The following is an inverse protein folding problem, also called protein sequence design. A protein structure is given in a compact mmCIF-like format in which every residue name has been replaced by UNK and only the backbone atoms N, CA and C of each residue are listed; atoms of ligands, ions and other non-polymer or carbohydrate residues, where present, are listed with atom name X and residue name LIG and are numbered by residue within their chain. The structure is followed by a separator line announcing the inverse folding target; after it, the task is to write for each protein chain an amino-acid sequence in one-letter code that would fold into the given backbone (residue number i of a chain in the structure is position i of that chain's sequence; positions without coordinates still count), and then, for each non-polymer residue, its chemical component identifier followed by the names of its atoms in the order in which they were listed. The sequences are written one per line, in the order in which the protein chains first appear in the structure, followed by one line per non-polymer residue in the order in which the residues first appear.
data_IF_729632167359
#
_entry.id   IF_729632167359
#
_cell.length_a   1.000
_cell.length_b   1.000
_cell.length_c   1.000
_cell.angle_alpha   90.00
_cell.angle_beta   90.00
_cell.angle_gamma   90.00
#
_symmetry.space_group_name_H-M   'P 1'
#
loop_
_entity.id
_entity.type
_entity.pdbx_description
1 polymer ?
#
# COMPACT_ATOMS: atom_id res chain seq x y z
N UNK A 1 -33.79 13.41 -5.79
CA UNK A 1 -32.78 12.22 -4.79
C UNK A 1 -31.82 11.68 -5.24
N UNK A 2 -32.49 10.54 -6.69
CA UNK A 2 -31.33 9.68 -7.21
C UNK A 2 -29.98 10.20 -7.45
N UNK A 3 -29.59 11.16 -7.67
CA UNK A 3 -28.15 11.68 -8.53
C UNK A 3 -27.36 11.67 -7.22
N UNK A 4 -27.45 11.83 -5.81
CA UNK A 4 -26.84 11.79 -4.51
C UNK A 4 -26.65 10.25 -4.27
N UNK A 5 -27.53 9.87 -3.89
CA UNK A 5 -27.43 8.18 -3.72
C UNK A 5 -26.48 7.38 -4.28
N UNK A 6 -26.06 7.48 -5.67
CA UNK A 6 -25.20 6.92 -6.46
C UNK A 6 -24.07 7.31 -5.74
N UNK A 7 -23.68 8.74 -5.77
CA UNK A 7 -22.21 9.25 -5.52
C UNK A 7 -22.45 9.02 -3.64
N UNK A 8 -23.00 8.34 -3.06
CA UNK A 8 -22.97 8.15 -1.95
C UNK A 8 -22.63 6.57 -2.41
N UNK A 9 -23.26 5.65 -2.51
CA UNK A 9 -22.73 4.91 -2.73
C UNK A 9 -21.21 4.39 -3.56
N UNK A 10 -21.06 5.38 -5.05
CA UNK A 10 -19.79 4.99 -5.33
C UNK A 10 -18.78 5.45 -4.36
N UNK A 11 -18.60 6.41 -3.15
CA UNK A 11 -17.54 7.05 -1.95
C UNK A 11 -18.08 5.28 -0.83
N UNK A 12 -18.83 5.04 -0.69
CA UNK A 12 -18.61 4.03 0.18
C UNK A 12 -18.27 2.58 -0.37
N UNK A 13 -18.12 2.42 -1.52
CA UNK A 13 -17.87 1.37 -2.66
C UNK A 13 -16.12 1.16 -2.60
N UNK A 14 -15.68 2.64 -3.25
CA UNK A 14 -14.30 3.57 -3.06
C UNK A 14 -13.92 3.53 -1.71
N UNK A 15 -14.17 4.06 -0.67
CA UNK A 15 -13.97 3.57 0.78
C UNK A 15 -13.43 2.23 1.33
N UNK A 16 -14.21 1.40 1.07
CA UNK A 16 -14.52 0.09 1.49
C UNK A 16 -13.24 -0.32 0.78
N UNK A 17 -12.61 -0.30 -0.68
CA UNK A 17 -11.85 -0.52 -1.35
C UNK A 17 -10.33 0.27 -1.15
N UNK A 18 -10.21 1.16 -0.50
CA UNK A 18 -9.27 2.11 -0.11
C UNK A 18 -8.45 1.68 1.31
N UNK A 19 -9.63 1.35 2.55
CA UNK A 19 -9.52 0.38 3.50
C UNK A 19 -8.73 -1.31 3.18
N UNK A 20 -10.12 -1.53 2.45
CA UNK A 20 -9.20 -3.17 2.22
C UNK A 20 -7.33 -3.16 1.36
N UNK A 21 -7.39 -2.10 0.41
CA UNK A 21 -6.15 -2.24 0.14
C UNK A 21 -5.18 -1.44 1.41
N UNK A 22 -5.26 -0.94 2.09
CA UNK A 22 -4.34 -0.01 3.49
C UNK A 22 -3.84 -1.96 4.16
N UNK A 23 -5.16 -2.19 4.59
CA UNK A 23 -5.18 -3.86 5.65
C UNK A 23 -4.19 -4.04 4.96
N UNK A 24 -4.31 -5.27 3.53
CA UNK A 24 -4.00 -5.55 2.80
C UNK A 24 -2.94 -6.00 2.46
N UNK A 25 -2.41 -4.15 1.97
CA UNK A 25 -0.91 -4.04 1.65
C UNK A 25 0.20 -4.57 2.24
N UNK A 26 1.06 -4.58 1.81
CA UNK A 26 2.87 -5.24 2.27
C UNK A 26 3.16 -3.90 3.18
N UNK A 27 2.59 -3.30 3.07
CA UNK A 27 3.45 -2.13 3.60
C UNK A 27 2.61 -2.03 5.51
N UNK A 28 1.48 -2.61 5.53
CA UNK A 28 0.82 -2.53 6.50
C UNK A 28 1.65 -2.88 7.92
N UNK A 29 1.92 -2.31 8.86
CA UNK A 29 2.62 -3.01 10.07
C UNK A 29 1.99 -4.13 10.42
N UNK A 30 2.71 -4.94 11.26
CA UNK A 30 2.48 -6.28 11.68
C UNK A 30 2.16 -6.06 12.73
N UNK A 31 1.10 -5.87 13.83
CA UNK A 31 1.37 -5.98 14.71
C UNK A 31 0.25 -7.19 15.40
N UNK A 32 0.43 -7.47 16.90
CA UNK A 32 0.15 -8.36 17.41
C UNK A 32 0.04 -8.80 18.80
N UNK A 33 -0.46 -10.05 19.35
CA UNK A 33 -0.04 -10.18 20.99
C UNK A 33 0.98 -11.19 21.17
N UNK A 34 1.81 -11.48 22.46
CA UNK A 34 2.21 -12.45 22.95
C UNK A 34 2.10 -12.53 24.22
N UNK A 35 2.37 -13.35 24.94
CA UNK A 35 2.04 -13.82 26.43
C UNK A 35 3.99 -13.76 26.58
N UNK A 36 4.36 -13.51 27.72
CA UNK A 36 5.95 -13.89 28.32
C UNK A 36 5.64 -14.12 29.65
N UNK A 37 6.16 -14.95 30.25
CA UNK A 37 5.90 -15.00 32.05
C UNK A 37 4.54 -14.43 32.65
N UNK A 38 3.39 -15.11 31.93
CA UNK A 38 1.99 -14.06 32.02
C UNK A 38 1.07 -13.20 31.58
N UNK A 39 2.40 -12.16 30.81
CA UNK A 39 2.15 -10.94 30.69
C UNK A 39 1.85 -10.48 29.49
N UNK A 40 1.01 -9.98 28.84
CA UNK A 40 0.17 -9.35 27.69
C UNK A 40 1.23 -8.63 26.80
N UNK A 41 2.26 -9.01 26.29
CA UNK A 41 2.89 -7.88 25.11
C UNK A 41 2.11 -7.15 23.70
N UNK A 42 1.44 -6.12 23.49
CA UNK A 42 1.69 -5.87 22.30
C UNK A 42 2.84 -5.30 21.96
N UNK A 43 2.88 -5.50 20.01
CA UNK A 43 3.63 -5.05 19.73
C UNK A 43 3.11 -4.45 18.24
N UNK A 44 3.89 -3.51 17.69
CA UNK A 44 3.93 -3.17 16.03
C UNK A 44 5.26 -3.01 15.33
N UNK A 45 5.50 -4.00 14.79
CA UNK A 45 6.26 -3.89 13.90
C UNK A 45 6.35 -3.56 12.29
N UNK A 46 7.17 -2.17 11.88
CA UNK A 46 7.06 -1.59 10.41
C UNK A 46 7.46 -2.83 9.46
N UNK A 47 6.92 -2.64 8.11
CA UNK A 47 6.91 -3.15 6.66
C UNK A 47 7.71 -2.56 5.87
N UNK A 48 7.75 -1.24 5.89
CA UNK A 48 8.33 0.07 4.79
C UNK A 48 8.63 0.98 6.26
N UNK A 49 9.74 1.28 5.50
CA UNK A 49 10.38 3.19 6.73
C UNK A 49 11.73 3.87 5.35
N UNK A 50 11.55 5.00 6.01
CA UNK A 50 12.54 5.85 5.36
C UNK A 50 13.65 5.01 4.82
N UNK A 51 14.71 5.67 3.49
CA UNK A 51 15.73 5.50 3.46
C UNK A 51 16.68 6.17 4.23
N UNK A 52 16.17 7.60 4.44
CA UNK A 52 16.89 8.40 5.46
C UNK A 52 17.31 8.52 6.49
N UNK A 53 16.39 6.91 7.35
CA UNK A 53 17.01 7.21 8.82
C UNK A 53 16.48 5.48 8.99
N UNK A 54 17.52 5.45 10.14
CA UNK A 54 17.01 4.11 10.90
C UNK A 54 15.84 3.90 11.63
N UNK A 55 15.14 2.85 11.67
CA UNK A 55 14.41 2.12 12.16
C UNK A 55 14.46 1.86 13.59
N UNK A 56 13.72 2.88 14.13
CA UNK A 56 13.87 2.25 15.65
C UNK A 56 12.35 1.49 16.09
N UNK A 57 13.10 0.48 16.40
CA UNK A 57 12.32 -0.75 16.70
C UNK A 57 12.02 -0.56 18.30
N UNK A 58 10.40 -0.31 18.68
CA UNK A 58 10.28 -0.31 19.96
C UNK A 58 9.22 -1.43 20.10
N UNK A 59 9.69 -1.72 21.71
CA UNK A 59 8.11 -2.77 22.21
C UNK A 59 8.10 -2.32 23.89
N UNK A 60 6.93 -2.03 24.11
CA UNK A 60 6.40 -1.64 25.88
C UNK A 60 6.19 -3.15 26.21
N UNK A 61 7.26 -3.62 27.14
CA UNK A 61 7.46 -4.32 28.12
C UNK A 61 6.80 -3.94 29.16
N UNK A 62 6.58 -2.26 29.81
CA UNK A 62 6.58 -2.49 31.21
C UNK A 62 7.18 -3.13 32.04
N UNK A 63 8.57 -3.87 32.00
CA UNK A 63 8.82 -4.65 33.32
C UNK A 63 10.34 -4.69 32.75
N UNK A 64 11.22 -4.08 33.39
CA UNK A 64 12.49 -3.87 33.36
C UNK A 64 13.43 -5.62 33.33
N UNK A 65 12.88 -6.39 33.67
CA UNK A 65 13.26 -7.68 33.79
C UNK A 65 13.50 -8.42 32.33
N UNK A 66 12.34 -7.70 31.70
CA UNK A 66 12.39 -8.31 29.98
C UNK A 66 13.47 -7.79 29.02
N UNK A 67 13.97 -9.10 28.82
CA UNK A 67 15.11 -8.33 28.08
C UNK A 67 14.52 -8.61 26.55
N UNK A 68 15.48 -7.56 25.42
CA UNK A 68 14.75 -7.97 23.81
C UNK A 68 16.13 -7.87 23.12
N UNK A 69 16.37 -8.71 22.19
CA UNK A 69 17.36 -8.68 21.22
C UNK A 69 16.53 -8.28 19.51
N UNK A 70 17.07 -7.76 18.93
CA UNK A 70 16.69 -7.25 17.38
C UNK A 70 17.81 -8.28 16.48
N UNK A 71 16.90 -8.92 15.53
CA UNK A 71 17.80 -9.87 14.36
C UNK A 71 17.59 -9.14 13.41
N UNK A 72 18.46 -9.42 12.58
CA UNK A 72 18.79 -9.18 11.23
C UNK A 72 19.62 -9.69 10.10
N UNK A 73 19.07 -9.33 9.22
CA UNK A 73 20.03 -10.06 7.88
C UNK A 73 19.29 -9.52 6.18
N UNK A 74 20.19 -9.32 5.50
CA UNK A 74 19.74 -9.03 4.40
C UNK A 74 18.44 -10.28 3.65
N UNK A 75 17.65 -9.47 2.90
CA UNK A 75 17.02 -10.05 2.10
C UNK A 75 16.84 -11.09 1.64
N UNK A 76 16.97 -13.05 1.31
CA UNK A 76 17.26 -13.78 0.85
C UNK A 76 18.73 -14.19 0.83
N UNK A 77 19.69 -13.10 2.18
CA UNK A 77 20.38 -14.04 2.87
C UNK A 77 20.72 -15.21 3.27
N UNK A 78 21.28 -16.00 2.99
CA UNK A 78 22.28 -17.28 3.75
C UNK A 78 23.10 -17.13 4.53
N UNK A 79 23.04 -15.89 5.03
CA UNK A 79 24.48 -15.88 6.43
C UNK A 79 23.36 -16.12 7.57
N UNK A 80 24.25 -16.18 9.18
CA UNK A 80 23.67 -15.57 9.93
C UNK A 80 22.63 -14.34 10.02
N UNK A 81 22.43 -14.65 10.95
CA UNK A 81 21.38 -12.44 11.70
C UNK A 81 23.10 -12.17 12.21
N UNK A 82 22.08 -10.83 12.15
CA UNK A 82 23.20 -10.21 12.63
C UNK A 82 22.20 -10.17 14.38
N UNK A 83 22.51 -9.51 15.56
CA UNK A 83 21.74 -9.25 16.38
C UNK A 83 22.03 -7.88 17.06
N UNK A 84 21.46 -7.58 17.79
CA UNK A 84 21.75 -6.17 19.08
C UNK A 84 20.65 -5.99 20.13
N UNK A 85 21.25 -5.90 21.49
CA UNK A 85 20.18 -6.09 22.21
C UNK A 85 19.77 -4.82 22.39
N UNK A 86 18.26 -5.16 22.62
CA UNK A 86 17.69 -3.67 23.01
C UNK A 86 17.87 -2.61 24.47
N UNK A 87 17.73 -1.94 24.35
CA UNK A 87 17.70 -1.24 25.38
C UNK A 87 16.62 -0.12 26.17
N UNK A 88 16.52 -0.20 27.58
CA UNK A 88 15.57 0.17 28.02
C UNK A 88 14.53 -0.51 29.17
N UNK A 89 14.08 0.21 30.32
CA UNK A 89 13.35 -0.38 31.35
C UNK A 89 11.68 -0.70 31.33
N UNK A 90 11.10 0.26 30.71
CA UNK A 90 9.67 0.21 30.19
C UNK A 90 9.35 0.13 28.94
N UNK A 91 10.28 0.19 28.28
CA UNK A 91 10.34 0.14 26.49
C UNK A 91 11.78 -0.43 25.97
N UNK A 92 11.54 -1.20 25.65
CA UNK A 92 12.52 -1.52 24.82
C UNK A 92 12.97 -1.36 23.41
N UNK A 93 14.24 -0.56 22.99
CA UNK A 93 14.25 0.29 22.08
C UNK A 93 15.91 -0.84 21.08
N UNK A 94 15.43 -0.79 20.00
CA UNK A 94 16.81 -0.67 19.16
C UNK A 94 16.91 -0.24 17.94
N UNK A 95 17.90 0.23 17.04
CA UNK A 95 18.03 0.24 15.55
C UNK A 95 18.19 -0.53 14.66
N UNK A 96 17.10 -1.07 13.91
CA UNK A 96 17.43 -1.29 12.70
C UNK A 96 18.30 -0.56 11.34
N UNK A 97 19.44 -1.51 11.20
CA UNK A 97 20.19 0.21 10.21
C UNK A 97 19.04 0.48 8.49
N UNK A 98 19.38 1.91 8.27
CA UNK A 98 19.06 2.20 7.29
C UNK A 98 19.66 1.52 5.85
N UNK A 99 18.46 1.48 5.41
CA UNK A 99 18.89 0.45 3.60
C UNK A 99 18.74 1.50 2.44
N UNK A 100 19.69 1.89 1.48
CA UNK A 100 18.99 2.31 0.34
C UNK A 100 17.61 1.82 -0.55
N UNK A 101 17.05 3.08 -1.48
CA UNK A 101 15.55 2.36 -1.93
C UNK A 101 15.21 0.95 -2.73
N UNK A 102 14.75 0.42 -2.31
CA UNK A 102 14.22 -1.04 -2.86
C UNK A 102 14.72 -2.17 -2.10
N UNK A 103 15.52 -2.11 -0.88
CA UNK A 103 16.69 -3.02 -0.68
C UNK A 103 16.20 -3.29 0.90
N UNK A 104 15.69 -4.71 1.32
CA UNK A 104 15.02 -4.81 2.39
C UNK A 104 15.69 -5.49 3.61
N UNK A 105 15.40 -5.79 4.92
CA UNK A 105 15.88 -6.71 5.87
C UNK A 105 14.62 -7.76 5.87
N UNK A 106 14.91 -8.81 6.12
CA UNK A 106 14.37 -9.95 7.19
C UNK A 106 14.92 -9.51 8.97
N UNK A 107 14.09 -9.61 9.75
CA UNK A 107 14.18 -9.00 10.76
C UNK A 107 13.62 -9.95 11.75
N UNK A 108 13.52 -9.79 12.96
CA UNK A 108 12.35 -9.92 14.09
C UNK A 108 13.07 -9.77 15.53
N UNK A 109 12.17 -9.69 16.37
CA UNK A 109 12.48 -9.37 17.84
C UNK A 109 12.16 -10.62 18.63
N UNK A 110 13.45 -10.99 19.84
CA UNK A 110 13.08 -12.01 20.87
C UNK A 110 12.83 -11.41 21.54
N UNK A 111 11.92 -11.45 22.92
CA UNK A 111 12.08 -11.14 24.31
C UNK A 111 12.38 -12.56 25.19
N UNK A 112 12.81 -12.54 26.08
CA UNK A 112 13.36 -12.64 27.09
C UNK A 112 13.09 -12.95 28.69
N UNK A 113 12.31 -13.75 29.18
CA UNK A 113 12.29 -13.05 30.97
C UNK A 113 13.16 -14.43 31.50
N UNK A 114 14.05 -14.91 32.20
CA UNK A 114 14.20 -16.33 32.85
C UNK A 114 14.58 -17.11 32.13
N UNK A 115 13.61 -18.42 31.95
CA UNK A 115 13.89 -19.24 31.07
C UNK A 115 12.79 -19.54 29.93
N UNK A 116 12.06 -18.43 30.10
CA UNK A 116 10.63 -18.22 28.89
C UNK A 116 11.24 -17.13 27.60
N UNK A 117 11.19 -18.25 26.40
CA UNK A 117 11.28 -16.81 25.62
C UNK A 117 10.06 -17.05 24.49
N UNK A 118 10.33 -15.95 24.06
CA UNK A 118 8.92 -15.29 22.73
C UNK A 118 9.50 -14.43 21.49
N UNK A 119 9.76 -14.90 20.41
CA UNK A 119 9.80 -14.07 19.18
C UNK A 119 8.48 -13.36 18.35
N UNK A 120 8.90 -12.55 17.73
CA UNK A 120 8.26 -11.12 17.49
C UNK A 120 8.46 -10.90 15.72
N UNK A 121 7.25 -11.51 15.39
CA UNK A 121 5.72 -11.93 15.21
C UNK A 121 5.38 -13.04 15.68
N UNK A 122 6.34 -14.38 16.02
CA UNK A 122 5.95 -16.03 15.82
C UNK A 122 7.77 -16.14 15.69
N UNK A 123 7.10 -17.59 14.53
CA UNK A 123 8.12 -18.25 14.02
C UNK A 123 8.51 -17.43 12.57
N UNK A 124 7.56 -16.99 12.04
CA UNK A 124 8.04 -16.03 11.02
C UNK A 124 9.01 -14.81 11.23
N UNK A 125 9.78 -14.86 9.77
CA UNK A 125 10.68 -13.22 10.14
C UNK A 125 9.83 -12.40 9.18
N UNK A 126 9.98 -10.97 9.69
CA UNK A 126 9.66 -9.66 8.71
C UNK A 126 10.49 -9.55 7.45
N UNK A 127 9.55 -8.83 6.74
CA UNK A 127 10.41 -8.12 6.20
C UNK A 127 9.94 -7.15 6.15
N UNK A 128 10.74 -5.86 5.94
CA UNK A 128 10.68 -4.25 6.20
C UNK A 128 11.55 -3.50 4.43
N UNK A 129 10.74 -3.17 3.82
CA UNK A 129 11.40 -2.37 2.99
C UNK A 129 11.87 -1.23 2.61
N UNK A 130 12.96 -0.63 2.40
CA UNK A 130 13.54 1.11 2.32
C UNK A 130 12.63 1.57 1.55
N UNK A 131 12.37 3.01 1.37
CA UNK A 131 11.78 3.86 0.59
C UNK A 131 12.64 5.42 0.80
N UNK A 132 12.92 6.18 -0.33
CA UNK A 132 13.14 7.53 -0.43
C UNK A 132 11.45 8.04 0.27
N UNK A 133 11.77 9.36 0.97
CA UNK A 133 10.77 10.11 1.47
C UNK A 133 10.15 10.83 0.44
N UNK A 134 8.67 10.45 -0.20
CA UNK A 134 8.19 11.44 -0.92
C UNK A 134 7.28 12.93 -0.05
N UNK A 135 7.76 13.66 -1.07
CA UNK A 135 7.28 14.84 -0.69
C UNK A 135 5.49 15.23 -0.65
N UNK A 136 5.06 16.09 0.14
CA UNK A 136 3.45 16.02 0.84
C UNK A 136 2.91 16.32 -0.49
N UNK A 137 3.84 17.53 -0.93
CA UNK A 137 3.27 18.09 -2.08
C UNK A 137 2.69 17.35 -3.05
N UNK A 138 3.35 16.13 -3.56
CA UNK A 138 3.47 15.33 -4.80
C UNK A 138 2.35 14.14 -3.89
N UNK A 139 2.94 13.42 -3.05
CA UNK A 139 1.87 12.38 -1.90
C UNK A 139 0.05 12.82 -1.69
N UNK A 140 -0.08 13.85 -1.84
CA UNK A 140 -1.40 14.13 -0.92
C UNK A 140 -1.97 14.04 -2.23
N UNK A 141 -1.86 15.20 -3.44
CA UNK A 141 -2.23 15.20 -4.60
C UNK A 141 -2.37 13.74 -5.61
N UNK A 142 -1.26 12.70 -5.73
CA UNK A 142 -1.18 11.79 -5.97
C UNK A 142 -2.67 11.02 -5.56
N UNK A 143 -2.87 10.94 -3.97
CA UNK A 143 -3.92 9.79 -3.48
C UNK A 143 -4.52 10.32 -3.73
N UNK A 144 -5.69 11.88 -4.02
CA UNK A 144 -6.36 12.45 -4.33
C UNK A 144 -7.11 12.45 -5.64
N UNK A 145 -5.97 12.11 -6.75
CA UNK A 145 -6.46 11.90 -8.26
C UNK A 145 -6.57 10.68 -8.57
N UNK A 146 -6.05 9.83 -7.40
CA UNK A 146 -5.85 8.42 -7.45
C UNK A 146 -7.18 7.83 -7.28
N UNK A 147 -8.02 7.97 -5.99
CA UNK A 147 -8.92 7.43 -4.98
C UNK A 147 -10.27 8.39 -5.99
N UNK A 148 -9.70 9.63 -6.73
CA UNK A 148 -10.99 10.32 -7.56
C UNK A 148 -11.27 9.80 -8.52
N UNK A 149 -10.16 8.96 -9.09
CA UNK A 149 -10.55 8.24 -10.38
C UNK A 149 -10.83 6.75 -10.33
N UNK A 150 -10.88 6.29 -9.30
CA UNK A 150 -11.86 5.03 -8.29
C UNK A 150 -13.32 5.82 -8.34
N UNK A 151 -13.17 7.04 -7.61
CA UNK A 151 -14.51 7.31 -7.32
C UNK A 151 -15.41 7.45 -8.45
N UNK A 152 -15.09 8.21 -9.28
CA UNK A 152 -15.44 8.94 -10.87
C UNK A 152 -15.94 7.01 -11.68
N UNK A 153 -14.53 6.23 -11.44
CA UNK A 153 -14.80 5.29 -12.19
C UNK A 153 -16.43 4.33 -11.87
N UNK A 154 -16.07 4.13 -10.43
CA UNK A 154 -17.59 4.04 -10.36
C UNK A 154 -18.48 4.15 -10.48
N UNK A 155 -18.55 5.73 -9.92
CA UNK A 155 -20.06 6.68 -10.05
C UNK A 155 -20.14 6.59 -11.85
N UNK A 156 -19.45 6.69 -12.81
CA UNK A 156 -19.42 6.15 -14.42
C UNK A 156 -20.52 4.76 -14.36
N UNK A 157 -19.97 3.61 -13.81
CA UNK A 157 -20.81 2.69 -13.86
C UNK A 157 -22.18 2.45 -13.37
N UNK A 158 -21.87 3.24 -12.21
CA UNK A 158 -23.68 3.56 -11.60
C UNK A 158 -24.38 4.15 -12.16
N UNK A 159 -23.91 5.25 -13.28
CA UNK A 159 -24.58 5.67 -14.17
C UNK A 159 -25.96 4.57 -15.20
N UNK A 160 -25.53 3.69 -15.09
CA UNK A 160 -26.85 2.86 -15.92
C UNK A 160 -27.84 3.00 -15.38
N UNK A 161 -27.92 3.56 -13.75
CA UNK A 161 -29.27 3.81 -13.06
C UNK A 161 -30.13 5.08 -13.33
N UNK A 162 -29.29 5.98 -13.81
CA UNK A 162 -29.73 7.35 -13.81
C UNK A 162 -29.89 8.33 -15.16
N UNK A 163 -31.02 8.41 -15.72
CA UNK A 163 -31.76 9.18 -16.66
C UNK A 163 -31.72 10.44 -16.50
N UNK A 164 -31.76 11.53 -17.63
CA UNK A 164 -30.57 11.41 -18.83
C UNK A 164 -29.08 10.73 -18.05
N UNK A 165 -28.25 9.80 -19.47
CA UNK A 165 -27.01 9.36 -18.84
C UNK A 165 -25.73 10.32 -19.46
N UNK A 166 -25.09 10.82 -18.49
CA UNK A 166 -23.93 11.24 -18.23
C UNK A 166 -22.19 10.47 -18.65
N UNK A 167 -22.60 9.12 -19.17
CA UNK A 167 -21.36 8.49 -19.75
C UNK A 167 -19.91 9.48 -20.22
N UNK A 168 -20.23 10.17 -21.32
CA UNK A 168 -19.25 10.34 -21.84
C UNK A 168 -18.26 11.53 -21.03
N UNK A 169 -18.88 12.52 -20.20
CA UNK A 169 -18.25 13.13 -19.63
C UNK A 169 -17.61 13.18 -18.20
N UNK A 170 -18.46 11.76 -17.68
CA UNK A 170 -18.09 10.70 -16.55
C UNK A 170 -16.54 10.11 -16.90
N UNK A 171 -16.77 9.54 -17.86
CA UNK A 171 -15.56 8.87 -18.99
C UNK A 171 -14.51 9.64 -18.71
N UNK A 172 -14.70 11.05 -19.45
CA UNK A 172 -13.91 11.82 -19.91
C UNK A 172 -12.75 12.27 -18.09
N UNK A 173 -14.09 12.34 -17.31
CA UNK A 173 -13.61 12.45 -15.99
C UNK A 173 -12.30 11.47 -15.05
N UNK A 174 -12.69 10.34 -15.45
CA UNK A 174 -12.17 9.37 -14.95
C UNK A 174 -10.94 8.89 -15.03
N UNK A 175 -10.68 9.45 -17.04
CA UNK A 175 -9.66 8.81 -17.57
C UNK A 175 -8.84 10.30 -17.32
N UNK A 176 -9.06 11.61 -17.02
CA UNK A 176 -8.45 12.67 -16.65
C UNK A 176 -7.87 12.54 -15.38
N UNK A 177 -8.40 12.02 -14.43
CA UNK A 177 -7.87 11.59 -13.23
C UNK A 177 -7.02 10.73 -13.54
N UNK A 178 -7.33 9.62 -13.55
CA UNK A 178 -6.00 8.25 -13.83
C UNK A 178 -4.86 8.51 -14.70
N UNK A 179 -5.10 9.72 -15.58
CA UNK A 179 -3.83 10.11 -16.13
C UNK A 179 -3.19 11.48 -15.26
N UNK A 180 -3.79 12.08 -14.41
CA UNK A 180 -2.64 13.16 -13.23
C UNK A 180 -2.31 12.15 -12.26
N UNK A 181 -3.21 11.31 -11.70
CA UNK A 181 -2.74 10.28 -10.48
C UNK A 181 -1.88 9.19 -10.58
N UNK A 182 -2.21 8.44 -12.08
CA UNK A 182 -1.54 7.31 -11.96
C UNK A 182 -0.19 7.30 -12.83
N UNK A 183 -0.33 8.26 -14.08
CA UNK A 183 1.19 8.80 -14.88
C UNK A 183 1.65 9.64 -14.19
N UNK A 184 1.41 10.90 -14.16
CA UNK A 184 2.18 11.83 -13.43
C UNK A 184 2.50 12.48 -12.21
N UNK A 185 1.73 12.16 -11.09
CA UNK A 185 1.91 11.96 -10.41
C UNK A 185 2.37 10.75 -9.75
N UNK A 186 2.09 9.67 -10.10
CA UNK A 186 2.75 8.11 -10.13
C UNK A 186 4.45 7.93 -10.70
N UNK A 187 4.59 8.55 -12.14
CA UNK A 187 6.36 8.94 -12.21
C UNK A 187 6.98 9.41 -10.95
N UNK A 188 6.30 10.91 -10.37
CA UNK A 188 6.81 11.47 -9.20
C UNK A 188 7.28 10.76 -8.46
N UNK A 189 5.94 10.03 -7.93
CA UNK A 189 6.22 9.51 -6.50
C UNK A 189 7.12 8.19 -6.53
N UNK A 190 7.60 7.64 -7.36
CA UNK A 190 8.17 6.64 -8.02
C UNK A 190 9.50 7.02 -7.74
N UNK A 191 10.08 7.93 -8.83
CA UNK A 191 11.28 9.03 -8.84
C UNK A 191 11.65 9.16 -7.32
N UNK A 192 10.94 9.94 -6.47
CA UNK A 192 11.57 9.59 -5.43
C UNK A 192 11.47 9.07 -3.96
N UNK A 193 10.56 7.52 -4.06
CA UNK A 193 10.91 6.46 -3.75
C UNK A 193 11.92 5.77 -4.15
N UNK A 194 12.20 5.36 -5.18
CA UNK A 194 12.99 4.37 -5.56
C UNK A 194 14.04 4.84 -6.42
N UNK A 195 14.18 6.29 -7.24
CA UNK A 195 15.18 6.80 -8.29
C UNK A 195 14.75 6.28 -9.61
N UNK A 196 13.41 5.57 -9.72
CA UNK A 196 12.90 5.38 -10.91
C UNK A 196 11.81 5.63 -11.30
N UNK A 197 11.42 6.17 -12.76
CA UNK A 197 10.36 6.71 -12.39
C UNK A 197 9.25 5.73 -12.98
N UNK A 198 9.44 4.41 -13.69
CA UNK A 198 8.13 3.56 -13.71
C UNK A 198 9.20 2.52 -14.20
N UNK A 199 8.83 1.30 -13.55
CA UNK A 199 9.21 0.14 -13.26
C UNK A 199 8.32 -1.18 -14.31
N UNK A 200 6.58 -0.39 -14.65
CA UNK A 200 6.23 -1.25 -15.79
C UNK A 200 6.71 -1.25 -17.21
N UNK A 201 5.98 -1.90 -18.13
CA UNK A 201 6.06 -1.77 -19.37
C UNK A 201 5.91 0.01 -19.81
N UNK A 202 6.88 0.25 -21.18
CA UNK A 202 7.55 -0.64 -21.79
C UNK A 202 8.79 -0.53 -21.69
N UNK A 203 9.48 0.07 -20.16
CA UNK A 203 10.46 0.59 -19.36
C UNK A 203 11.29 -0.67 -18.69
N UNK A 204 10.08 -1.47 -18.13
CA UNK A 204 10.79 -2.99 -17.00
C UNK A 204 9.25 -3.81 -17.33
N UNK A 205 9.63 -4.53 -16.62
CA UNK A 205 8.71 -5.82 -16.33
C UNK A 205 7.72 -5.97 -14.82
N UNK A 206 8.19 -4.66 -14.17
CA UNK A 206 6.99 -4.54 -12.74
C UNK A 206 5.68 -5.01 -13.41
N UNK A 207 4.98 -6.07 -12.74
CA UNK A 207 3.73 -6.24 -12.61
C UNK A 207 2.46 -5.09 -12.01
N UNK A 208 3.39 -4.62 -11.01
CA UNK A 208 2.32 -3.57 -9.95
C UNK A 208 2.34 -2.28 -10.62
N UNK A 209 3.16 -2.10 -10.91
CA UNK A 209 3.50 -0.85 -12.01
C UNK A 209 2.39 -0.57 -13.18
N UNK A 210 2.36 -2.05 -13.92
CA UNK A 210 1.19 -2.27 -15.46
C UNK A 210 -0.13 -2.77 -14.63
N UNK A 211 -0.48 -2.34 -13.46
CA UNK A 211 -1.83 -2.29 -13.25
C UNK A 211 -2.30 -1.15 -13.84
N UNK A 212 -2.01 0.48 -13.23
CA UNK A 212 -1.99 1.46 -14.21
C UNK A 212 -2.73 1.47 -15.50
N UNK A 213 -1.63 0.85 -16.20
CA UNK A 213 -1.24 0.96 -17.34
C UNK A 213 -2.87 -0.10 -18.14
N UNK A 214 -2.88 -0.85 -17.67
CA UNK A 214 -4.28 -1.76 -17.95
C UNK A 214 -5.55 -0.76 -17.53
N UNK A 215 -5.76 -0.66 -16.64
CA UNK A 215 -6.44 0.17 -16.16
C UNK A 215 -7.10 1.69 -17.30
N UNK A 216 -5.91 2.03 -17.61
CA UNK A 216 -6.05 3.34 -18.39
C UNK A 216 -6.42 3.01 -19.91
N UNK A 217 -6.00 1.74 -20.35
CA UNK A 217 -6.30 0.82 -21.52
C UNK A 217 -7.41 0.81 -21.16
N UNK A 218 -7.96 -0.01 -20.44
CA UNK A 218 -9.62 -0.15 -20.44
C UNK A 218 -10.63 1.17 -20.58
N UNK A 219 -9.94 1.92 -20.09
CA UNK A 219 -10.97 3.31 -19.72
C UNK A 219 -10.60 4.10 -21.29
N UNK A 220 -9.10 4.17 -21.59
CA UNK A 220 -9.85 4.70 -23.30
C UNK A 220 -10.64 3.64 -24.62
N UNK A 221 -10.54 2.07 -24.29
CA UNK A 221 -11.49 1.11 -24.84
C UNK A 221 -12.84 2.18 -24.52
N UNK A 222 -13.47 2.24 -23.27
CA UNK A 222 -14.83 2.12 -22.82
C UNK A 222 -15.03 3.74 -23.27
N UNK A 223 -14.29 4.76 -23.53
CA UNK A 223 -14.21 6.00 -23.98
C UNK A 223 -14.43 6.09 -25.37
N UNK A 224 -13.82 5.52 -26.47
CA UNK A 224 -13.96 5.32 -27.61
C UNK A 224 -15.44 4.52 -27.98
N UNK A 225 -15.83 3.46 -27.16
CA UNK A 225 -17.40 3.08 -26.94
C UNK A 225 -18.46 3.75 -26.92
N UNK A 226 -17.92 4.64 -26.23
CA UNK A 226 -18.86 5.60 -25.40
C UNK A 226 -18.92 6.81 -25.89
N UNK A 227 -17.91 7.32 -27.22
CA UNK A 227 -17.92 8.35 -27.87
C UNK A 227 -19.01 7.84 -29.77
N UNK A 228 -18.97 7.15 -29.76
CA UNK A 228 -19.67 6.22 -30.99
C UNK A 228 -21.12 6.03 -29.93
N UNK A 229 -21.72 6.01 -28.93
CA UNK A 229 -22.71 5.47 -28.41
C UNK A 229 -22.64 4.33 -29.12
N UNK A 230 -21.77 3.24 -29.38
CA UNK A 230 -21.87 1.73 -29.00
C UNK A 230 -21.68 0.89 -27.69
N UNK A 231 -22.95 0.47 -27.41
CA UNK A 231 -23.25 -0.04 -25.96
C UNK A 231 -22.47 0.87 -24.73
N UNK A 232 -22.58 1.71 -24.96
CA UNK A 232 -21.85 2.83 -23.57
C UNK A 232 -22.09 2.23 -22.13
N UNK A 233 -23.30 1.66 -21.89
CA UNK A 233 -23.70 0.77 -20.50
C UNK A 233 -22.86 -0.20 -20.36
N UNK A 234 -22.15 -1.36 -21.23
CA UNK A 234 -21.60 -2.14 -21.32
C UNK A 234 -20.04 -1.70 -20.88
N UNK A 235 -19.01 -1.18 -22.07
CA UNK A 235 -18.37 -0.97 -21.47
C UNK A 235 -17.40 0.26 -20.91
N UNK A 236 -18.39 0.37 -20.05
CA UNK A 236 -18.49 1.66 -18.92
C UNK A 236 -18.40 0.85 -17.42
N UNK A 237 -19.73 -0.46 -17.42
CA UNK A 237 -19.45 -1.31 -16.66
C UNK A 237 -18.33 -2.25 -16.44
N UNK A 238 -17.68 -2.62 -17.61
CA UNK A 238 -16.55 -3.87 -17.86
C UNK A 238 -15.55 -2.38 -17.34
N UNK A 239 -15.49 -1.52 -17.89
CA UNK A 239 -13.74 -0.52 -17.34
C UNK A 239 -13.38 -0.23 -16.26
N UNK A 240 -15.17 -0.02 -15.71
CA UNK A 240 -14.95 0.03 -14.06
C UNK A 240 -14.53 -1.01 -13.28
N UNK A 241 -15.38 -2.46 -13.74
CA UNK A 241 -15.17 -3.65 -12.98
C UNK A 241 -13.69 -3.98 -13.25
N UNK A 242 -13.09 -3.81 -14.24
CA UNK A 242 -11.67 -4.13 -14.58
C UNK A 242 -10.72 -3.31 -13.61
N UNK A 243 -10.30 -1.59 -13.29
CA UNK A 243 -10.08 -1.02 -12.45
C UNK A 243 -10.34 -1.52 -11.15
N UNK A 244 -11.21 -1.94 -10.53
CA UNK A 244 -11.69 -2.37 -9.38
C UNK A 244 -11.00 -4.08 -8.86
N UNK A 245 -10.58 -4.76 -9.96
CA UNK A 245 -9.94 -6.23 -10.12
C UNK A 245 -8.77 -5.70 -10.25
N UNK A 246 -7.83 -4.80 -10.99
CA UNK A 246 -6.56 -4.10 -11.24
C UNK A 246 -6.20 -3.96 -9.91
N UNK A 247 -7.07 -3.28 -9.47
CA UNK A 247 -6.66 -2.54 -7.97
C UNK A 247 -6.67 -2.89 -6.50
N UNK A 248 -7.37 -4.51 -6.54
CA UNK A 248 -7.86 -5.81 -6.11
C UNK A 248 -6.01 -6.36 -5.59
N UNK A 249 -5.70 -6.04 -6.86
CA UNK A 249 -4.62 -7.29 -6.65
C UNK A 249 -3.46 -5.90 -5.40
N UNK A 250 -2.99 -6.76 -4.52
CA UNK A 250 -1.93 -5.85 -3.94
C UNK A 250 -0.58 -5.73 -4.26
N UNK A 251 -0.67 -4.41 -4.06
CA UNK A 251 0.69 -4.19 -4.68
C UNK A 251 1.65 -4.61 -4.46
N UNK A 252 2.69 -6.26 -5.22
CA UNK A 252 3.56 -6.67 -4.95
C UNK A 252 4.86 -5.85 -5.19
N UNK A 253 5.23 -5.50 -4.41
CA UNK A 253 6.25 -4.61 -3.90
C UNK A 253 7.41 -5.48 -3.61
#
# INVERSE_FOLDING_TARGET
MKKIILWIIAFLITAGFAIYQRVTGPTYPKTGKVVLAGKEIKFKLERSHSSNTNYLVEIATNDPEIKGELYWRPFQSKGDFNFVEMKGDKKLSAELPARKPLEKWEYFVKLSKGKEEVTLPGPNVLIIRFKGDVPSWVLIPHIFFMFGAMLLSTRTALEVFNKPYNFLKLTIWTISFLIIGGFLLGFAMNWFAFGEMWGGFPFGNDVTDNKTLVAFIGWIVAYYFVKRDLAPKLFTVLAALLMLIVYMIPHSV
#
